data_IF_063201216163
#
_entry.id   IF_063201216163
#
_cell.length_a   1.000
_cell.length_b   1.000
_cell.length_c   1.000
_cell.angle_alpha   90.00
_cell.angle_beta   90.00
_cell.angle_gamma   90.00
#
_symmetry.space_group_name_H-M   'P 1'
#
loop_
_entity.id
_entity.type
_entity.pdbx_description
1 polymer ?
#
# COMPACT_ATOMS: atom_id res chain seq x y z
N UNK A 1 8.04 -21.42 -19.50
CA UNK A 1 6.75 -21.25 -18.19
C UNK A 1 6.01 -22.23 -18.22
N UNK A 2 6.05 -23.70 -18.61
CA UNK A 2 5.09 -24.57 -18.66
C UNK A 2 4.41 -24.67 -17.79
N UNK A 3 3.06 -25.76 -17.56
CA UNK A 3 2.72 -26.95 -16.97
C UNK A 3 3.19 -28.11 -17.09
N UNK A 4 3.98 -28.87 -16.18
CA UNK A 4 4.58 -30.36 -16.20
C UNK A 4 3.39 -31.31 -15.82
N UNK A 5 3.62 -32.34 -16.56
CA UNK A 5 2.46 -32.89 -16.41
C UNK A 5 3.37 -34.88 -16.22
N UNK A 6 3.12 -35.44 -15.03
CA UNK A 6 3.31 -36.97 -14.67
C UNK A 6 2.45 -37.80 -14.60
N UNK A 7 2.72 -38.95 -15.17
CA UNK A 7 1.90 -39.97 -14.18
C UNK A 7 2.34 -40.91 -13.59
N UNK A 8 1.53 -41.31 -12.16
CA UNK A 8 2.05 -41.79 -11.31
C UNK A 8 0.94 -42.82 -10.89
N UNK A 9 1.61 -43.93 -10.09
CA UNK A 9 0.56 -45.38 -9.52
C UNK A 9 0.26 -44.72 -8.16
N UNK A 10 -0.67 -44.38 -7.59
CA UNK A 10 -1.52 -44.57 -6.20
C UNK A 10 -1.09 -45.48 -5.53
N UNK A 11 -0.02 -45.20 -4.73
CA UNK A 11 0.22 -46.17 -3.18
C UNK A 11 -0.96 -45.31 -2.10
N UNK A 12 -1.32 -46.54 -1.33
CA UNK A 12 -2.17 -45.57 0.03
C UNK A 12 -3.26 -45.27 -0.53
N UNK A 13 -4.14 -44.52 0.35
CA UNK A 13 -4.68 -43.97 0.09
C UNK A 13 -5.14 -42.67 -1.22
N UNK A 14 -6.08 -42.48 -1.78
CA UNK A 14 -6.25 -41.28 -2.76
C UNK A 14 -5.65 -39.91 -1.67
N UNK A 15 -5.76 -39.98 -0.87
CA UNK A 15 -5.74 -38.97 -0.03
C UNK A 15 -4.70 -38.50 0.64
N UNK A 16 -4.02 -40.16 1.16
CA UNK A 16 -2.07 -39.46 1.58
C UNK A 16 -1.68 -39.87 0.29
N UNK A 17 -1.74 -40.27 -0.89
CA UNK A 17 -0.95 -39.78 -2.37
C UNK A 17 -1.03 -38.20 -2.70
N UNK A 18 -2.34 -37.69 -2.20
CA UNK A 18 -2.50 -36.18 -2.75
C UNK A 18 -1.87 -35.06 -1.61
N UNK A 19 -2.04 -35.85 -0.57
CA UNK A 19 -1.15 -35.09 0.82
C UNK A 19 0.64 -34.86 0.73
N UNK A 20 0.76 -36.01 0.58
CA UNK A 20 2.31 -36.64 0.18
C UNK A 20 3.05 -35.55 -0.70
N UNK A 21 2.03 -35.77 -2.05
CA UNK A 21 2.51 -34.50 -2.93
C UNK A 21 2.29 -33.39 -3.05
N UNK A 22 1.40 -32.86 -2.41
CA UNK A 22 1.07 -31.41 -1.59
C UNK A 22 2.26 -30.78 -1.65
N UNK A 23 2.68 -31.65 -0.31
CA UNK A 23 4.00 -31.37 1.39
C UNK A 23 5.31 -31.38 0.15
N UNK A 24 5.41 -32.33 -1.01
CA UNK A 24 6.83 -31.95 -1.71
C UNK A 24 6.46 -30.70 -2.31
N UNK A 25 5.80 -30.11 -2.43
CA UNK A 25 5.64 -28.90 -3.15
C UNK A 25 6.14 -27.48 -2.85
N UNK A 26 7.16 -26.52 -2.67
CA UNK A 26 7.01 -25.18 -2.47
C UNK A 26 5.28 -24.17 -2.75
N UNK A 27 5.33 -23.52 -1.84
CA UNK A 27 3.94 -22.83 -1.10
C UNK A 27 2.77 -23.44 -0.61
N UNK A 28 2.01 -22.81 -0.63
CA UNK A 28 0.68 -22.96 0.11
C UNK A 28 -0.52 -23.64 -0.48
N UNK A 29 -1.00 -24.50 -0.81
CA UNK A 29 -1.71 -25.22 -1.48
C UNK A 29 -3.02 -25.36 -1.01
N UNK A 30 -4.12 -24.76 -1.35
CA UNK A 30 -5.74 -25.03 -1.05
C UNK A 30 -6.57 -25.76 -1.90
N UNK A 31 -7.14 -26.47 -1.85
CA UNK A 31 -8.24 -27.28 -3.10
C UNK A 31 -9.03 -26.00 -3.38
N UNK A 32 -9.34 -25.79 -4.56
CA UNK A 32 -10.16 -25.08 -5.14
C UNK A 32 -11.63 -25.51 -5.52
N UNK A 33 -11.28 -26.75 -6.86
CA UNK A 33 -12.21 -27.60 -7.20
C UNK A 33 -11.93 -29.05 -6.94
N UNK A 34 -13.28 -29.97 -6.89
CA UNK A 34 -13.38 -31.36 -6.51
C UNK A 34 -14.58 -31.77 -7.39
N UNK A 35 -13.74 -33.20 -8.17
CA UNK A 35 -14.78 -33.90 -8.47
C UNK A 35 -14.70 -35.13 -8.38
N UNK A 36 -15.47 -36.00 -8.59
CA UNK A 36 -15.42 -37.69 -7.78
C UNK A 36 -13.37 -38.09 -8.51
N UNK A 37 -12.92 -37.95 -9.75
CA UNK A 37 -11.48 -38.38 -10.37
C UNK A 37 -10.60 -37.17 -10.51
N UNK A 38 -11.08 -36.08 -9.76
CA UNK A 38 -10.45 -34.92 -10.36
C UNK A 38 -10.45 -33.47 -9.13
N UNK A 39 -9.02 -34.00 -8.56
CA UNK A 39 -8.65 -32.63 -7.38
C UNK A 39 -7.72 -31.09 -8.06
N UNK A 40 -8.36 -30.45 -8.01
CA UNK A 40 -7.41 -29.59 -8.20
C UNK A 40 -7.39 -27.98 -7.32
N UNK A 41 -5.75 -27.86 -6.86
CA UNK A 41 -5.76 -27.17 -6.28
C UNK A 41 -4.66 -25.31 -6.41
N UNK A 42 -4.91 -24.38 -5.95
CA UNK A 42 -3.99 -23.29 -6.07
C UNK A 42 -3.81 -23.23 -5.10
N UNK A 43 -1.79 -22.50 -5.72
CA UNK A 43 -1.31 -21.78 -4.24
C UNK A 43 -2.23 -20.27 -3.68
N UNK A 44 -2.13 -20.52 -2.33
CA UNK A 44 -2.44 -19.19 -1.68
C UNK A 44 -1.72 -17.97 -1.43
N UNK A 45 -0.72 -18.08 -1.99
CA UNK A 45 0.42 -17.05 -2.39
C UNK A 45 -0.51 -15.86 -2.99
N UNK A 46 -0.86 -15.23 -2.21
CA UNK A 46 -2.03 -14.05 -2.51
C UNK A 46 -1.52 -12.50 -2.37
N UNK A 47 -1.63 -11.58 -3.13
CA UNK A 47 -2.07 -10.68 -2.59
C UNK A 47 -3.13 -9.87 -2.18
N UNK A 48 -3.24 -9.62 -0.71
CA UNK A 48 -4.56 -8.80 -0.31
C UNK A 48 -4.25 -7.22 -1.23
N UNK A 49 -5.35 -7.08 -1.98
CA UNK A 49 -4.79 -5.51 -2.42
C UNK A 49 -5.40 -5.12 -1.52
N UNK A 50 -4.66 -4.62 -0.54
CA UNK A 50 -5.66 -3.00 -0.24
C UNK A 50 -5.57 -2.07 -0.95
N UNK A 51 -5.80 -1.70 -1.82
CA UNK A 51 -6.61 -0.76 -2.98
C UNK A 51 -6.94 -1.02 -4.51
N UNK A 52 -7.93 0.10 -5.35
CA UNK A 52 -8.25 -0.40 -6.34
C UNK A 52 -7.11 0.40 -7.60
N UNK A 53 -6.24 -0.57 -7.89
CA UNK A 53 -5.84 -0.35 -8.92
C UNK A 53 -5.86 -0.83 -10.26
N UNK A 54 -5.90 -0.34 -11.16
CA UNK A 54 -6.62 -0.14 -12.83
C UNK A 54 -5.27 -0.62 -13.84
N UNK A 55 -4.27 -1.10 -13.45
CA UNK A 55 -3.22 -1.43 -14.12
C UNK A 55 -3.10 -2.75 -15.14
N UNK A 56 -2.49 -2.41 -16.06
CA UNK A 56 -2.30 -3.92 -16.76
C UNK A 56 -2.23 -5.09 -16.40
N UNK A 57 -2.89 -6.19 -16.49
CA UNK A 57 -2.78 -7.35 -15.87
C UNK A 57 -1.72 -8.29 -15.91
N UNK A 58 -0.71 -7.89 -16.88
CA UNK A 58 0.55 -8.41 -16.95
C UNK A 58 1.81 -7.71 -15.83
N UNK A 59 1.44 -6.93 -15.66
CA UNK A 59 2.18 -5.95 -14.84
C UNK A 59 1.66 -5.51 -13.63
N UNK A 60 0.11 -5.81 -13.24
CA UNK A 60 -0.56 -4.82 -12.16
C UNK A 60 -0.58 -6.36 -10.97
N UNK A 61 -0.22 -5.60 -9.22
CA UNK A 61 -0.05 -6.76 -8.45
C UNK A 61 -1.88 -7.11 -8.53
N UNK A 62 -2.26 -7.19 -8.92
CA UNK A 62 -3.51 -8.13 -8.63
C UNK A 62 -4.13 -9.35 -9.12
N UNK A 63 -3.22 -10.39 -9.63
CA UNK A 63 -3.39 -11.75 -9.72
C UNK A 63 -3.16 -12.72 -8.74
N UNK A 64 -3.98 -13.79 -8.30
CA UNK A 64 -3.53 -14.59 -7.41
C UNK A 64 -2.28 -15.43 -7.75
N UNK A 65 -1.70 -16.18 -7.33
CA UNK A 65 -0.02 -16.95 -7.55
C UNK A 65 -0.66 -17.80 -8.63
N UNK A 66 0.40 -17.97 -9.63
CA UNK A 66 0.24 -18.25 -11.17
C UNK A 66 0.34 -20.25 -10.59
N UNK A 67 0.92 -20.20 -9.73
CA UNK A 67 1.32 -21.85 -9.30
C UNK A 67 0.34 -22.26 -8.78
N UNK A 68 -0.22 -24.08 -9.55
CA UNK A 68 -1.32 -25.03 -9.22
C UNK A 68 -1.19 -25.81 -9.77
N UNK A 69 -1.75 -26.87 -9.28
CA UNK A 69 -1.51 -28.71 -8.78
C UNK A 69 -2.88 -29.43 -9.14
N UNK A 70 -3.03 -30.49 -10.20
CA UNK A 70 -3.99 -31.04 -10.13
C UNK A 70 -3.98 -32.22 -10.26
N UNK A 71 -4.83 -32.92 -10.09
CA UNK A 71 -4.66 -34.91 -9.91
C UNK A 71 -5.99 -35.51 -11.01
N UNK A 72 -5.87 -35.90 -11.71
CA UNK A 72 -7.05 -36.88 -12.71
C UNK A 72 -6.38 -37.95 -12.14
N UNK A 73 -7.62 -38.94 -11.31
CA UNK A 73 -7.50 -40.24 -11.02
C UNK A 73 -8.29 -41.52 -12.40
N UNK A 74 -7.16 -42.29 -12.89
CA UNK A 74 -7.68 -43.44 -13.66
C UNK A 74 -7.55 -45.12 -13.34
N UNK A 75 -8.56 -45.58 -13.65
CA UNK A 75 -8.38 -47.13 -13.03
C UNK A 75 -7.55 -48.05 -14.22
N UNK A 76 -6.19 -48.51 -14.01
CA UNK A 76 -5.69 -48.98 -15.73
C UNK A 76 -5.58 -50.61 -14.73
N UNK A 77 -6.28 -51.53 -15.19
CA UNK A 77 -6.34 -52.93 -14.48
C UNK A 77 -6.40 -52.86 -13.12
N UNK A 78 -5.47 -53.51 -12.61
CA UNK A 78 -5.67 -53.37 -10.76
C UNK A 78 -4.43 -52.10 -10.44
N UNK A 79 -4.17 -51.35 -11.54
CA UNK A 79 -3.45 -50.30 -10.85
C UNK A 79 -4.61 -49.17 -10.96
N UNK A 80 -4.72 -48.12 -9.81
CA UNK A 80 -5.19 -46.67 -9.52
C UNK A 80 -4.00 -45.80 -10.00
N UNK A 81 -3.63 -45.13 -11.24
CA UNK A 81 -3.10 -44.17 -11.75
C UNK A 81 -3.39 -42.87 -11.43
N UNK A 82 -2.45 -41.60 -11.01
CA UNK A 82 -3.24 -40.33 -11.44
C UNK A 82 -2.26 -39.35 -12.06
N UNK A 83 -3.03 -38.54 -12.93
CA UNK A 83 -2.19 -37.59 -13.91
C UNK A 83 -2.01 -36.60 -12.91
N UNK A 84 -0.65 -36.34 -12.51
CA UNK A 84 -0.73 -34.76 -11.79
C UNK A 84 0.07 -33.94 -12.76
N UNK A 85 -0.76 -33.02 -12.40
CA UNK A 85 -0.36 -31.32 -13.75
C UNK A 85 0.14 -30.45 -12.99
N UNK A 86 1.23 -30.32 -12.57
CA UNK A 86 1.47 -28.85 -11.92
C UNK A 86 2.43 -27.75 -12.73
N UNK A 87 2.27 -26.48 -12.30
CA UNK A 87 2.73 -25.31 -12.54
C UNK A 87 3.67 -25.23 -11.19
N UNK A 88 4.65 -24.97 -11.03
CA UNK A 88 5.63 -25.08 -9.87
C UNK A 88 6.12 -23.28 -9.83
N UNK A 89 6.05 -22.88 -10.61
CA UNK A 89 5.94 -21.41 -11.06
C UNK A 89 5.40 -20.48 -10.50
N UNK A 90 5.90 -20.00 -9.01
CA UNK A 90 5.51 -19.24 -7.96
C UNK A 90 5.12 -17.61 -8.70
N UNK A 91 4.19 -16.71 -8.47
CA UNK A 91 4.28 -15.42 -8.70
C UNK A 91 3.56 -14.67 -7.31
N UNK A 92 3.55 -13.64 -6.69
CA UNK A 92 2.81 -13.30 -5.45
C UNK A 92 3.83 -13.25 -4.49
N UNK A 93 3.05 -12.28 -3.59
CA UNK A 93 3.83 -12.43 -2.00
C UNK A 93 3.51 -14.06 -1.42
N UNK A 94 4.83 -14.13 -0.29
CA UNK A 94 5.14 -15.14 0.71
C UNK A 94 4.18 -14.99 1.40
N UNK A 95 3.40 -15.60 2.06
CA UNK A 95 2.47 -15.95 3.57
C UNK A 95 3.37 -15.84 4.28
N UNK A 96 3.62 -14.67 5.21
CA UNK A 96 4.05 -14.84 6.36
C UNK A 96 5.63 -14.31 6.79
N UNK A 97 6.28 -13.41 5.31
CA UNK A 97 7.38 -12.68 5.65
C UNK A 97 7.03 -11.15 6.01
N UNK A 98 7.53 -11.36 7.33
CA UNK A 98 7.36 -9.92 7.93
C UNK A 98 8.06 -8.69 7.40
N UNK A 99 8.86 -9.14 6.54
CA UNK A 99 9.73 -7.86 5.85
C UNK A 99 8.82 -7.34 4.52
N UNK A 100 7.70 -8.15 4.61
CA UNK A 100 7.15 -7.58 2.75
C UNK A 100 5.76 -6.39 2.97
N UNK A 101 5.21 -6.51 4.31
CA UNK A 101 4.03 -5.55 4.77
C UNK A 101 5.18 -4.19 5.27
N UNK A 102 6.77 -3.99 5.27
CA UNK A 102 7.40 -2.94 5.82
C UNK A 102 7.21 -1.93 4.54
N UNK A 103 6.36 -1.07 4.71
CA UNK A 103 6.36 0.42 4.52
C UNK A 103 7.44 0.95 4.24
N UNK A 104 8.66 0.83 3.50
CA UNK A 104 10.14 1.67 3.53
C UNK A 104 9.74 3.15 4.27
N UNK A 105 9.51 3.26 5.06
CA UNK A 105 9.23 4.79 5.51
C UNK A 105 10.28 5.47 4.92
N UNK A 106 10.75 6.63 4.73
CA UNK A 106 11.89 7.42 4.71
C UNK A 106 12.54 7.10 5.94
N UNK A 107 13.67 8.02 5.88
CA UNK A 107 14.74 7.97 6.80
C UNK A 107 14.36 9.32 7.51
N UNK A 108 13.57 9.40 9.35
CA UNK A 108 13.35 10.58 9.70
C UNK A 108 14.22 11.79 9.78
N UNK A 109 15.42 11.54 9.05
CA UNK A 109 16.74 12.48 9.24
C UNK A 109 16.78 12.77 7.99
N UNK A 110 16.49 12.14 6.78
CA UNK A 110 16.10 12.75 5.46
C UNK A 110 14.94 13.07 5.15
N UNK A 111 14.01 12.85 6.27
CA UNK A 111 12.68 13.80 5.88
C UNK A 111 12.87 15.22 6.39
N UNK A 112 13.36 15.49 7.17
CA UNK A 112 13.80 16.35 8.43
C UNK A 112 15.18 17.56 7.01
N UNK A 113 15.69 16.64 6.62
CA UNK A 113 16.32 17.29 5.38
C UNK A 113 15.45 17.93 4.51
N UNK A 114 14.93 17.16 3.77
CA UNK A 114 13.80 17.55 2.83
C UNK A 114 13.38 19.08 2.86
N UNK A 115 12.61 18.86 4.74
CA UNK A 115 11.88 19.63 5.72
C UNK A 115 12.79 21.28 5.35
N UNK A 116 13.89 21.15 5.08
CA UNK A 116 14.83 22.17 5.80
C UNK A 116 15.01 22.84 4.05
N UNK A 117 15.41 21.69 2.99
CA UNK A 117 14.93 22.02 1.67
C UNK A 117 14.19 23.00 1.29
N UNK A 118 12.78 22.68 1.71
CA UNK A 118 11.55 23.51 1.58
C UNK A 118 11.07 24.43 2.16
N UNK A 119 11.51 24.35 3.52
CA UNK A 119 11.87 25.81 3.89
C UNK A 119 12.82 27.09 3.29
N UNK A 120 13.73 26.42 3.08
CA UNK A 120 14.33 26.93 1.97
C UNK A 120 14.06 27.88 0.67
N UNK A 121 12.93 27.33 0.60
CA UNK A 121 12.19 27.63 -0.96
C UNK A 121 12.62 26.41 -2.05
N UNK A 122 13.28 25.87 -1.82
CA UNK A 122 13.27 24.55 -3.50
C UNK A 122 12.43 23.85 -3.57
N UNK A 123 12.36 23.57 -4.91
CA UNK A 123 11.20 22.69 -5.54
C UNK A 123 11.50 21.78 -5.69
N UNK A 124 10.16 20.58 -5.70
CA UNK A 124 10.29 19.38 -5.52
C UNK A 124 11.52 18.18 -6.24
N UNK A 125 12.22 19.13 -7.73
CA UNK A 125 13.09 18.09 -8.88
C UNK A 125 14.08 18.90 -7.92
N UNK A 126 14.43 20.08 -7.18
CA UNK A 126 15.68 20.34 -6.31
C UNK A 126 15.95 19.83 -4.85
N UNK A 127 14.65 19.63 -4.18
CA UNK A 127 14.43 18.91 -3.09
C UNK A 127 15.02 17.12 -3.03
N UNK A 128 14.61 16.66 -4.28
CA UNK A 128 14.90 15.22 -4.43
C UNK A 128 15.99 15.30 -5.12
N UNK A 129 16.90 15.87 -5.41
CA UNK A 129 18.58 16.20 -6.16
C UNK A 129 19.26 16.09 -4.72
N UNK A 130 18.79 17.20 -4.06
CA UNK A 130 19.39 17.07 -2.57
C UNK A 130 19.49 15.39 -1.92
N UNK A 131 18.02 15.50 -1.70
CA UNK A 131 17.79 13.92 -1.05
C UNK A 131 18.78 13.09 -1.17
N UNK A 132 18.90 12.53 -2.74
CA UNK A 132 19.62 12.15 -3.72
C UNK A 132 21.24 12.07 -3.32
N UNK A 133 21.86 13.75 -3.22
CA UNK A 133 23.29 13.48 -2.63
C UNK A 133 23.41 13.40 -1.00
N UNK A 134 22.84 13.87 -0.46
CA UNK A 134 22.45 13.56 0.82
C UNK A 134 22.30 12.15 1.63
N UNK A 135 22.12 11.06 0.34
CA UNK A 135 22.11 9.63 0.73
C UNK A 135 23.42 8.92 0.52
N UNK A 136 23.92 9.98 -0.86
CA UNK A 136 25.32 9.03 -0.79
C UNK A 136 26.59 9.63 -0.34
N UNK A 137 26.49 11.17 -0.12
CA UNK A 137 27.01 11.15 1.53
C UNK A 137 27.18 10.68 3.09
N UNK A 138 26.21 10.15 2.91
CA UNK A 138 26.23 9.37 4.02
C UNK A 138 26.38 7.40 3.33
N UNK A 139 26.88 7.22 2.46
CA UNK A 139 27.54 6.14 2.50
C UNK A 139 26.56 4.88 1.96
N UNK A 140 24.85 5.74 1.52
CA UNK A 140 24.16 4.42 1.03
C UNK A 140 24.43 4.72 -0.43
N UNK A 141 24.59 3.45 -0.92
CA UNK A 141 25.03 2.68 -1.68
C UNK A 141 23.48 2.23 -2.75
N UNK A 142 22.40 1.20 -2.30
CA UNK A 142 21.77 0.78 -2.98
C UNK A 142 20.00 1.90 -3.01
N UNK A 143 20.20 2.58 -4.32
CA UNK A 143 19.15 2.82 -5.09
C UNK A 143 17.75 2.50 -5.27
N UNK A 144 17.80 1.46 -4.78
CA UNK A 144 16.40 0.99 -4.50
C UNK A 144 15.98 0.71 -2.99
N UNK A 145 16.65 1.35 -2.16
CA UNK A 145 16.33 1.29 -1.20
C UNK A 145 15.73 2.50 -0.51
N UNK A 146 14.42 2.86 -0.67
CA UNK A 146 13.11 3.72 -0.46
C UNK A 146 13.57 4.02 0.51
N UNK A 147 13.72 4.15 2.17
CA UNK A 147 14.75 5.03 2.85
C UNK A 147 15.25 5.76 2.87
N UNK A 148 16.02 5.76 2.03
CA UNK A 148 17.77 6.52 1.85
C UNK A 148 17.10 7.06 0.18
N UNK A 149 16.52 6.71 -0.59
CA UNK A 149 16.07 7.36 -2.03
C UNK A 149 14.67 7.56 -2.45
N UNK A 150 14.43 8.58 -2.22
CA UNK A 150 13.22 9.08 -2.41
C UNK A 150 12.60 8.99 -3.94
N UNK A 151 11.62 8.95 -4.45
CA UNK A 151 10.99 8.83 -5.48
C UNK A 151 10.36 10.31 -5.69
N UNK A 152 9.80 10.45 -6.90
CA UNK A 152 9.52 11.99 -6.67
C UNK A 152 7.97 12.12 -5.92
N UNK A 153 7.32 10.96 -6.24
CA UNK A 153 5.92 10.50 -4.91
C UNK A 153 5.89 10.92 -3.94
N UNK A 154 7.36 10.29 -3.38
CA UNK A 154 7.40 10.34 -2.05
C UNK A 154 8.07 12.12 -1.78
N UNK A 155 8.49 12.25 -2.42
CA UNK A 155 8.66 14.57 -2.59
C UNK A 155 7.60 15.04 -2.46
N UNK A 156 6.84 14.62 -3.45
CA UNK A 156 5.10 15.00 -3.30
C UNK A 156 4.84 15.75 -1.84
N UNK A 157 4.79 14.15 -1.68
CA UNK A 157 3.88 13.70 -0.22
C UNK A 157 4.72 14.49 0.85
N UNK A 158 5.65 14.84 0.57
CA UNK A 158 6.09 15.49 1.80
C UNK A 158 6.35 17.36 1.56
N UNK A 159 6.24 17.45 0.50
CA UNK A 159 5.95 18.78 0.11
C UNK A 159 4.17 19.27 0.70
N UNK A 160 3.77 18.36 0.64
CA UNK A 160 2.17 18.47 0.75
C UNK A 160 1.64 18.28 2.18
N UNK A 161 2.84 17.84 3.00
CA UNK A 161 2.72 17.79 4.61
C UNK A 161 3.38 18.17 5.43
N UNK A 162 4.78 19.37 4.38
CA UNK A 162 5.37 19.86 4.97
C UNK A 162 4.82 21.56 4.98
N UNK A 163 3.87 21.82 3.86
CA UNK A 163 2.64 22.87 3.65
C UNK A 163 1.64 22.72 4.40
N UNK A 164 1.24 22.07 4.70
CA UNK A 164 0.08 21.51 5.84
C UNK A 164 0.48 21.95 7.05
N UNK A 165 1.29 21.82 7.27
CA UNK A 165 1.75 22.09 8.88
C UNK A 165 2.16 23.09 9.07
N UNK A 166 2.30 24.04 7.99
CA UNK A 166 2.95 25.80 7.76
C UNK A 166 1.95 26.67 7.38
N UNK A 167 0.92 25.81 6.86
CA UNK A 167 -0.80 26.55 6.87
C UNK A 167 -1.45 26.48 8.39
N UNK A 168 -1.44 27.12 8.93
CA UNK A 168 -2.60 27.64 10.01
C UNK A 168 -3.73 26.68 9.77
N UNK A 169 -4.40 26.02 9.93
CA UNK A 169 -5.68 25.49 8.77
C UNK A 169 -6.64 26.14 8.80
N UNK A 170 -7.10 26.10 7.64
CA UNK A 170 -8.36 26.81 7.12
C UNK A 170 -9.37 26.88 7.36
N UNK A 171 -9.38 25.71 8.81
CA UNK A 171 -10.39 25.74 9.77
C UNK A 171 -10.11 26.67 11.29
N UNK A 172 -9.15 27.48 11.14
CA UNK A 172 -8.42 28.25 12.46
C UNK A 172 -9.68 29.91 11.73
N UNK A 173 -9.79 29.99 10.73
CA UNK A 173 -11.09 30.98 10.40
C UNK A 173 -12.21 30.31 10.89
N UNK A 174 -12.36 30.50 11.94
CA UNK A 174 -13.77 30.52 12.86
C UNK A 174 -14.50 31.39 12.18
N UNK A 175 -15.44 30.91 11.28
CA UNK A 175 -16.41 31.35 9.97
C UNK A 175 -16.68 33.00 11.19
N UNK A 176 -16.58 34.30 10.89
CA UNK A 176 -17.50 35.30 11.99
C UNK A 176 -18.51 35.20 11.76
N UNK A 177 -19.70 34.23 11.05
CA UNK A 177 -20.89 34.10 11.48
C UNK A 177 -21.04 32.69 12.56
N UNK A 178 -20.28 31.94 12.31
CA UNK A 178 -20.17 30.95 13.50
C UNK A 178 -20.09 31.46 14.81
N UNK A 179 -19.15 32.41 15.18
CA UNK A 179 -19.28 33.69 16.25
C UNK A 179 -20.52 34.24 16.36
N UNK A 180 -21.11 34.67 15.62
CA UNK A 180 -22.46 35.48 15.80
C UNK A 180 -23.81 34.05 16.19
N UNK A 181 -23.19 33.13 15.70
CA UNK A 181 -24.28 31.87 16.56
C UNK A 181 -23.82 31.07 17.35
N UNK A 182 -22.41 31.61 18.44
CA UNK A 182 -22.28 30.93 19.51
C UNK A 182 -22.60 31.99 20.91
N UNK A 183 -22.61 31.62 21.87
CA UNK A 183 -23.07 32.08 23.21
C UNK A 183 -22.34 33.55 23.46
N UNK A 184 -21.44 33.82 22.44
CA UNK A 184 -20.62 34.29 22.41
C UNK A 184 -21.51 36.24 21.78
N UNK A 185 -22.32 35.92 21.02
CA UNK A 185 -23.20 36.97 20.34
C UNK A 185 -23.78 37.96 21.24
N UNK A 186 -24.18 37.60 22.76
CA UNK A 186 -24.82 38.34 23.64
C UNK A 186 -23.16 39.65 24.09
N UNK A 187 -22.35 39.13 23.39
CA UNK A 187 -20.99 39.90 24.06
C UNK A 187 -20.45 40.78 22.67
N UNK A 188 -21.24 40.61 21.88
CA UNK A 188 -20.62 41.62 20.10
C UNK A 188 -21.64 43.07 20.04
N UNK A 189 -20.96 43.91 20.59
CA UNK A 189 -21.43 45.69 20.26
C UNK A 189 -21.58 45.54 19.34
N UNK A 190 -20.51 44.91 17.84
CA UNK A 190 -20.48 45.96 16.60
C UNK A 190 -20.00 44.67 15.73
N UNK A 191 -20.39 44.55 14.80
CA UNK A 191 -19.97 43.70 13.82
C UNK A 191 -19.96 44.40 12.40
N UNK A 192 -18.67 44.24 12.05
CA UNK A 192 -18.26 44.63 10.55
C UNK A 192 -18.00 43.76 9.55
N UNK A 193 -17.98 43.07 8.25
CA UNK A 193 -17.33 41.56 8.18
C UNK A 193 -16.41 42.18 7.23
N UNK A 194 -15.36 41.72 6.86
CA UNK A 194 -14.47 41.64 5.64
C UNK A 194 -15.18 41.81 4.38
N UNK A 195 -15.00 43.12 3.98
CA UNK A 195 -15.44 42.92 2.45
C UNK A 195 -13.90 43.13 1.31
N UNK A 196 -13.56 42.43 0.64
CA UNK A 196 -11.99 43.09 0.07
C UNK A 196 -12.50 44.33 -1.24
N UNK A 197 -13.91 43.84 -1.91
CA UNK A 197 -14.54 44.66 -2.91
C UNK A 197 -13.96 46.32 -2.90
N UNK A 198 -14.33 46.74 -1.69
CA UNK A 198 -14.48 47.93 -0.81
C UNK A 198 -13.56 48.01 -0.06
N UNK A 199 -11.90 47.09 0.23
CA UNK A 199 -10.93 47.24 0.74
C UNK A 199 -11.49 47.81 2.58
N UNK A 200 -12.92 47.13 2.90
CA UNK A 200 -12.82 47.33 4.15
C UNK A 200 -12.64 46.30 5.23
N UNK A 201 -12.14 46.59 6.52
CA UNK A 201 -11.58 46.06 6.72
C UNK A 201 -12.97 45.29 7.58
N UNK A 202 -12.46 43.92 8.38
CA UNK A 202 -12.89 43.23 9.56
C UNK A 202 -13.08 43.82 10.65
N UNK A 203 -14.39 44.14 11.72
CA UNK A 203 -14.46 44.82 12.80
C UNK A 203 -14.93 44.16 13.74
N UNK A 204 -14.66 43.78 14.83
CA UNK A 204 -15.64 43.20 16.23
C UNK A 204 -15.34 43.76 17.35
N UNK A 205 -16.22 44.42 17.84
CA UNK A 205 -16.21 45.72 19.20
C UNK A 205 -16.72 44.51 19.99
N UNK A 206 -16.30 44.03 21.09
CA UNK A 206 -16.74 42.92 22.34
C UNK A 206 -17.02 43.73 23.32
N UNK A 207 -18.01 44.04 24.17
CA UNK A 207 -18.45 44.06 25.65
C UNK A 207 -17.55 43.88 26.36
N UNK A 208 -16.15 43.76 26.87
CA UNK A 208 -15.57 43.59 27.99
C UNK A 208 -16.49 42.95 29.25
N UNK A 209 -17.03 42.41 29.93
CA UNK A 209 -17.23 42.50 31.27
C UNK A 209 -16.72 43.52 32.18
N UNK A 210 -17.45 44.85 32.45
CA UNK A 210 -17.17 46.10 33.46
C UNK A 210 -16.72 45.09 35.18
N UNK A 211 -15.81 45.44 35.53
CA UNK A 211 -15.61 44.94 36.71
C UNK A 211 -16.15 44.79 37.71
#
# INVERSE_FOLDING_TARGET
SGVLADVEIVQGSREDFVNTKLSSLVGYYSLRHEKKDYQYYLCQRGRASKGKSGGSPTKSRANSCTSLVSFSFEKHGLFLVSIVRARQEHTGHEPGNPNHDKVNRPDPALVNYVNICFSSGMTNTEAMMAAHQWSQERGKTNVADRRYFLTPKDVKYLRETFVRSHHHDGNDAVSTTHLLTTSLKDHVQMFQPLNEDVQQPLIIVLQSASQ
#
